data_IF_849058716662
#
_entry.id   IF_849058716662
#
_cell.length_a   1.000
_cell.length_b   1.000
_cell.length_c   1.000
_cell.angle_alpha   90.00
_cell.angle_beta   90.00
_cell.angle_gamma   90.00
#
_symmetry.space_group_name_H-M   'P 1'
#
loop_
_entity.id
_entity.type
_entity.pdbx_description
1 polymer ?
#
# COMPACT_ATOMS: atom_id res chain seq x y z
N UNK A 1 -6.37 -12.70 3.17
CA UNK A 1 -5.72 -12.08 3.08
C UNK A 1 -4.97 -11.87 1.73
N UNK A 2 -3.65 -13.03 1.72
CA UNK A 2 -2.74 -12.98 0.59
C UNK A 2 -3.15 -13.54 -0.86
N UNK A 3 -4.19 -14.44 -1.00
CA UNK A 3 -5.18 -14.66 -2.17
C UNK A 3 -6.22 -13.53 -2.43
N UNK A 4 -6.93 -13.06 -1.44
CA UNK A 4 -7.56 -11.81 -1.53
C UNK A 4 -6.58 -10.69 -2.08
N UNK A 5 -5.58 -10.61 -1.43
CA UNK A 5 -4.82 -9.34 -1.70
C UNK A 5 -4.55 -9.47 -3.71
N UNK A 6 -4.05 -10.99 -3.97
CA UNK A 6 -3.64 -11.11 -5.27
C UNK A 6 -5.16 -11.02 -6.60
N UNK A 7 -6.17 -11.58 -6.04
CA UNK A 7 -7.17 -11.19 -6.76
C UNK A 7 -7.74 -9.47 -6.80
N UNK A 8 -7.56 -8.96 -5.83
CA UNK A 8 -7.91 -7.32 -5.58
C UNK A 8 -7.34 -5.65 -6.06
N UNK A 9 -5.80 -6.32 -5.95
CA UNK A 9 -5.02 -5.21 -5.96
C UNK A 9 -4.32 -5.48 -7.15
N UNK A 10 -4.56 -4.62 -8.17
CA UNK A 10 -4.34 -4.51 -9.52
C UNK A 10 -3.91 -2.97 -9.65
N UNK A 11 -2.17 -2.97 -9.88
CA UNK A 11 -1.60 -2.10 -10.53
C UNK A 11 -0.32 -2.23 -10.99
N UNK A 12 0.78 -1.48 -10.49
CA UNK A 12 2.07 -1.77 -11.20
C UNK A 12 2.78 -2.45 -10.46
N UNK A 13 3.25 -3.85 -11.40
CA UNK A 13 4.02 -5.27 -10.56
C UNK A 13 2.85 -5.75 -9.83
N UNK A 14 1.73 -5.97 -10.05
CA UNK A 14 1.10 -6.62 -9.21
C UNK A 14 0.82 -5.78 -7.52
N UNK A 15 1.34 -4.74 -7.62
CA UNK A 15 1.27 -4.17 -6.06
C UNK A 15 1.69 -4.36 -5.09
N UNK A 16 3.43 -5.32 -6.14
CA UNK A 16 4.25 -6.58 -5.02
C UNK A 16 5.27 -5.88 -3.59
N UNK A 17 5.40 -4.62 -4.14
CA UNK A 17 5.89 -3.19 -3.32
C UNK A 17 5.31 -2.78 -1.85
N UNK A 18 3.80 -2.76 -2.43
CA UNK A 18 2.85 -2.73 -1.31
C UNK A 18 2.38 -3.85 -0.38
N UNK A 19 2.67 -5.13 -1.19
CA UNK A 19 2.80 -6.27 -0.13
C UNK A 19 3.99 -6.34 0.83
N UNK A 20 5.04 -6.09 0.13
CA UNK A 20 6.20 -6.73 0.99
C UNK A 20 6.65 -4.89 2.04
N UNK A 21 5.90 -4.00 1.74
CA UNK A 21 5.74 -2.90 2.72
C UNK A 21 4.64 -3.67 3.92
N UNK A 22 3.85 -3.84 3.99
CA UNK A 22 2.62 -4.40 4.86
C UNK A 22 2.93 -5.62 5.45
N UNK A 23 3.64 -6.66 4.79
CA UNK A 23 4.76 -7.54 5.11
C UNK A 23 5.39 -7.37 6.54
N UNK A 24 6.42 -6.29 6.28
CA UNK A 24 7.28 -5.47 7.02
C UNK A 24 6.74 -5.31 8.33
N UNK A 25 5.65 -4.53 8.45
CA UNK A 25 4.67 -4.12 9.22
C UNK A 25 4.10 -4.92 10.00
N UNK A 26 4.15 -6.21 9.43
CA UNK A 26 2.99 -6.63 10.40
C UNK A 26 2.03 -7.50 9.77
N UNK A 27 1.60 -7.36 8.88
CA UNK A 27 0.48 -7.36 7.98
C UNK A 27 -1.15 -7.09 8.94
N UNK A 28 -1.14 -7.93 9.40
CA UNK A 28 -2.78 -8.06 10.76
C UNK A 28 -2.43 -7.71 11.41
N UNK A 29 -1.59 -7.06 12.06
CA UNK A 29 -0.89 -6.61 13.22
C UNK A 29 -0.54 -5.39 13.29
N UNK A 30 -0.83 -4.35 11.80
CA UNK A 30 -0.26 -2.93 11.70
C UNK A 30 -1.46 -2.01 11.96
N UNK A 31 -1.65 -1.79 13.14
CA UNK A 31 -2.72 -0.63 13.56
C UNK A 31 -2.51 0.58 13.14
N UNK A 32 -1.37 1.26 12.57
CA UNK A 32 -1.13 2.79 12.48
C UNK A 32 -2.11 3.28 11.55
N UNK A 33 -2.18 4.66 11.85
CA UNK A 33 -3.49 5.08 10.81
C UNK A 33 -2.64 5.60 9.78
N UNK A 34 -2.57 5.32 8.36
CA UNK A 34 -1.68 5.59 7.29
C UNK A 34 -2.32 6.90 6.58
N UNK A 35 -1.31 8.28 6.46
CA UNK A 35 -1.43 9.26 6.37
C UNK A 35 -1.22 9.66 4.70
N UNK A 36 -2.45 9.63 3.84
CA UNK A 36 -2.18 10.20 2.47
C UNK A 36 -2.08 11.60 2.07
N UNK A 37 -0.70 11.75 1.95
CA UNK A 37 -0.24 13.01 1.85
C UNK A 37 -0.44 13.73 0.42
N UNK A 38 -1.21 13.22 -0.58
CA UNK A 38 -1.61 13.57 -2.14
C UNK A 38 -2.66 13.49 -1.99
N UNK A 39 -4.05 13.99 -2.93
CA UNK A 39 -4.96 13.67 -3.45
C UNK A 39 -4.49 12.32 -4.40
N UNK A 40 -5.51 11.53 -5.07
CA UNK A 40 -4.98 10.20 -6.30
C UNK A 40 -4.55 11.08 -6.98
N UNK A 41 -3.70 10.93 -8.13
CA UNK A 41 -3.29 11.88 -8.99
C UNK A 41 -2.47 10.58 -10.31
N UNK A 42 -2.65 11.09 -11.37
CA UNK A 42 -2.33 10.45 -12.77
C UNK A 42 -0.93 10.30 -12.99
N UNK A 43 -0.71 9.54 -13.17
CA UNK A 43 1.06 8.94 -13.55
C UNK A 43 1.35 8.39 -14.40
N UNK A 44 2.22 8.22 -15.63
CA UNK A 44 2.66 7.35 -16.70
C UNK A 44 1.55 6.21 -16.98
N UNK A 45 0.55 6.32 -16.80
CA UNK A 45 -1.09 6.28 -16.93
C UNK A 45 -1.41 4.59 -15.98
N UNK A 46 -1.06 5.30 -14.85
CA UNK A 46 -1.29 4.65 -13.76
C UNK A 46 -1.96 5.87 -12.76
N UNK A 47 -2.85 5.19 -11.83
CA UNK A 47 -2.75 5.92 -10.53
C UNK A 47 -1.89 5.91 -9.57
N UNK A 48 -1.86 7.16 -8.88
CA UNK A 48 -0.49 7.04 -7.66
C UNK A 48 -1.15 7.89 -6.62
N UNK A 49 -0.61 7.91 -5.79
CA UNK A 49 -0.75 7.92 -4.38
C UNK A 49 0.43 8.24 -3.19
N UNK A 50 0.95 9.43 -2.69
CA UNK A 50 2.09 9.52 -1.73
C UNK A 50 1.41 9.11 -0.29
N UNK A 51 1.98 7.91 0.62
CA UNK A 51 1.34 7.46 1.50
C UNK A 51 2.44 7.76 2.58
N UNK A 52 2.39 7.91 3.97
CA UNK A 52 3.05 7.17 5.14
C UNK A 52 2.88 6.69 6.27
N UNK A 53 3.52 5.48 6.59
CA UNK A 53 3.21 4.53 7.25
C UNK A 53 3.44 4.80 8.81
N UNK A 54 3.22 5.04 9.35
CA UNK A 54 3.80 5.80 10.85
C UNK A 54 3.85 4.33 11.68
N UNK A 55 5.38 4.86 12.45
CA UNK A 55 5.72 3.14 13.22
C UNK A 55 5.83 3.61 14.96
N UNK A 56 5.75 2.87 15.72
CA UNK A 56 6.16 3.14 16.90
C UNK A 56 7.37 3.87 17.22
N UNK A 57 7.14 4.71 18.46
CA UNK A 57 8.89 5.37 19.12
C UNK A 57 9.18 4.43 19.65
#
# INVERSE_FOLDING_TARGET
>A
MLPEYADYCYGEGNMHDTVMLLGMLGWDKYDGKVEFITDLFASSGTGQVNAVFPLPA
#
